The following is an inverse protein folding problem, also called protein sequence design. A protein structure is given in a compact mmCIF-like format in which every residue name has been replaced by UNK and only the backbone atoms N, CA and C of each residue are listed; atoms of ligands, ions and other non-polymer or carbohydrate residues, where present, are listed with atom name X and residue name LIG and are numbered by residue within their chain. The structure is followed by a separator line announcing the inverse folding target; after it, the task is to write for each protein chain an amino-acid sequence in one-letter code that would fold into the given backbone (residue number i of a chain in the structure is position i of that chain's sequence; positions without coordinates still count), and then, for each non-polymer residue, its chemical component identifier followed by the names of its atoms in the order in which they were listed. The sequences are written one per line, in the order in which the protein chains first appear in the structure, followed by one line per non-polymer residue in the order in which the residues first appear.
data_IF_977088731846
#
_entry.id   IF_977088731846
#
_cell.length_a   1.000
_cell.length_b   1.000
_cell.length_c   1.000
_cell.angle_alpha   90.00
_cell.angle_beta   90.00
_cell.angle_gamma   90.00
#
_symmetry.space_group_name_H-M   'P 1'
#
loop_
_entity.id
_entity.type
_entity.pdbx_description
1 polymer ?
#
# COMPACT_ATOMS: atom_id res chain seq x y z
N UNK A 1 16.71 3.61 -11.05
CA UNK A 1 17.05 4.96 -10.07
C UNK A 1 18.36 4.57 -8.89
N UNK A 2 19.59 4.73 -9.07
CA UNK A 2 20.78 4.51 -8.64
C UNK A 2 20.97 5.28 -6.90
N UNK A 3 21.61 4.86 -6.08
CA UNK A 3 21.45 5.47 -4.76
C UNK A 3 21.45 6.92 -4.68
N UNK A 4 21.72 7.36 -3.42
CA UNK A 4 21.48 8.93 -3.24
C UNK A 4 23.23 8.91 -3.05
N UNK A 5 24.25 9.96 -3.78
CA UNK A 5 25.46 10.33 -3.50
C UNK A 5 25.25 10.67 -1.90
N UNK A 6 26.34 10.34 -1.05
CA UNK A 6 26.63 10.77 -0.18
C UNK A 6 28.11 11.15 0.22
N UNK A 7 28.13 12.76 -0.27
CA UNK A 7 29.60 13.25 -0.46
C UNK A 7 30.06 13.68 1.13
N UNK A 8 30.83 12.61 1.61
CA UNK A 8 31.32 13.01 2.90
C UNK A 8 32.35 14.29 3.23
N UNK A 9 32.73 14.64 4.37
CA UNK A 9 33.65 15.72 4.53
C UNK A 9 34.98 15.42 3.61
N UNK A 10 35.23 14.03 4.28
CA UNK A 10 36.54 13.38 3.70
C UNK A 10 36.54 13.34 2.05
N UNK A 11 35.54 12.71 1.60
CA UNK A 11 35.42 12.37 0.19
C UNK A 11 35.50 13.54 -0.49
N UNK A 12 35.13 15.00 0.12
CA UNK A 12 35.02 15.99 -0.36
C UNK A 12 36.46 16.62 -0.24
N UNK A 13 37.16 16.70 0.42
CA UNK A 13 38.28 16.98 1.11
C UNK A 13 39.55 16.35 -0.11
N UNK A 14 38.87 15.05 -0.36
CA UNK A 14 40.05 13.99 -1.69
C UNK A 14 39.33 14.89 -2.67
N UNK A 15 38.27 15.07 -3.32
CA UNK A 15 38.55 15.63 -4.65
C UNK A 15 39.01 16.89 -5.06
N UNK A 16 39.03 17.52 -4.16
CA UNK A 16 39.53 19.19 -3.91
C UNK A 16 41.04 19.02 -3.54
N UNK A 17 41.64 17.91 -3.18
CA UNK A 17 43.05 17.86 -3.24
C UNK A 17 43.54 18.71 -4.46
N UNK A 18 44.66 19.41 -4.18
CA UNK A 18 45.53 20.08 -5.62
C UNK A 18 45.63 18.99 -6.49
N UNK A 19 46.25 18.12 -6.60
CA UNK A 19 47.14 17.18 -7.21
C UNK A 19 45.61 16.15 -8.19
N UNK A 20 44.96 15.91 -7.09
CA UNK A 20 43.64 15.70 -7.73
C UNK A 20 42.71 16.75 -8.63
N UNK A 21 42.78 17.74 -7.92
CA UNK A 21 42.11 18.99 -9.12
C UNK A 21 42.95 19.43 -10.37
N UNK A 22 44.42 19.80 -10.33
CA UNK A 22 44.79 19.54 -11.19
C UNK A 22 44.65 18.01 -12.38
N UNK A 23 44.84 17.20 -12.01
CA UNK A 23 44.67 15.97 -12.69
C UNK A 23 43.07 15.85 -13.38
N UNK A 24 42.28 16.21 -12.80
CA UNK A 24 40.84 16.11 -13.12
C UNK A 24 40.67 17.09 -14.31
N UNK A 25 41.54 18.17 -14.01
CA UNK A 25 41.59 19.68 -15.05
C UNK A 25 42.45 19.00 -16.44
N UNK A 26 43.11 18.34 -16.46
CA UNK A 26 43.95 17.86 -17.34
C UNK A 26 42.84 16.64 -17.92
N UNK A 27 41.79 16.61 -17.87
CA UNK A 27 41.09 15.44 -18.29
C UNK A 27 39.37 16.63 -18.30
N UNK A 28 39.77 17.93 -18.54
CA UNK A 28 38.63 18.54 -18.94
C UNK A 28 37.30 18.38 -17.95
N UNK A 29 37.82 18.29 -16.86
CA UNK A 29 36.69 18.48 -15.61
C UNK A 29 37.11 19.67 -14.98
N UNK A 30 36.70 20.73 -14.95
CA UNK A 30 37.07 21.72 -14.21
C UNK A 30 36.76 21.94 -12.73
N UNK A 31 35.64 21.08 -12.41
CA UNK A 31 35.20 21.17 -11.25
C UNK A 31 35.18 19.45 -10.62
N UNK A 32 35.64 19.69 -9.65
CA UNK A 32 36.24 18.40 -8.80
C UNK A 32 34.79 17.62 -8.71
N UNK A 33 33.49 18.44 -8.47
CA UNK A 33 32.74 17.60 -7.70
C UNK A 33 31.59 16.95 -9.43
N UNK A 34 32.21 17.57 -10.55
CA UNK A 34 31.46 17.05 -11.39
C UNK A 34 31.18 15.60 -11.24
N UNK A 35 32.17 14.98 -11.55
CA UNK A 35 32.87 13.60 -11.30
C UNK A 35 31.84 12.76 -10.07
N UNK A 36 31.08 13.14 -9.39
CA UNK A 36 29.80 12.79 -8.87
C UNK A 36 28.79 12.26 -9.76
N UNK A 37 28.18 12.58 -10.49
CA UNK A 37 27.79 12.68 -12.14
C UNK A 37 28.21 11.44 -12.62
N UNK A 38 29.56 11.24 -13.13
CA UNK A 38 29.93 9.83 -13.29
C UNK A 38 29.60 8.37 -12.38
N UNK A 39 29.59 8.85 -10.90
CA UNK A 39 29.56 8.20 -10.32
C UNK A 39 28.21 7.52 -9.90
N UNK A 40 26.91 8.53 -9.92
CA UNK A 40 25.84 8.22 -10.11
C UNK A 40 25.32 7.57 -10.94
N UNK A 41 25.82 7.31 -12.10
CA UNK A 41 25.39 6.48 -13.87
C UNK A 41 26.45 5.25 -13.61
N UNK A 42 27.32 4.77 -12.22
CA UNK A 42 27.96 3.83 -12.28
C UNK A 42 29.20 3.25 -12.84
N UNK A 43 29.71 4.43 -12.96
CA UNK A 43 31.03 4.78 -13.67
C UNK A 43 32.08 4.94 -12.57
N UNK A 44 33.19 4.04 -12.40
CA UNK A 44 34.35 4.38 -11.84
C UNK A 44 35.13 5.88 -12.36
N UNK A 45 35.47 6.87 -11.36
CA UNK A 45 36.62 8.08 -11.27
C UNK A 45 37.86 7.27 -11.02
N UNK A 46 39.24 7.86 -12.45
CA UNK A 46 40.19 8.04 -11.88
C UNK A 46 40.90 9.09 -10.98
N UNK A 47 41.86 8.59 -10.06
CA UNK A 47 42.24 9.73 -9.63
C UNK A 47 44.01 9.52 -8.91
N UNK A 48 44.50 10.40 -8.59
CA UNK A 48 45.87 10.58 -8.46
C UNK A 48 46.34 9.65 -7.55
N UNK A 49 45.24 9.64 -6.39
CA UNK A 49 45.81 8.66 -5.26
C UNK A 49 44.86 7.68 -5.21
N UNK A 50 44.36 7.38 -6.24
CA UNK A 50 43.42 6.23 -6.58
C UNK A 50 42.12 5.91 -7.20
N UNK A 51 41.80 4.67 -7.57
CA UNK A 51 40.24 5.19 -8.38
C UNK A 51 38.96 5.41 -7.55
N UNK A 52 37.87 6.38 -7.50
CA UNK A 52 36.93 6.32 -7.27
C UNK A 52 35.99 5.58 -7.65
N UNK A 53 35.14 4.95 -6.87
CA UNK A 53 34.20 3.72 -7.03
C UNK A 53 32.65 4.03 -7.10
N UNK A 54 31.87 3.92 -7.63
CA UNK A 54 30.28 3.71 -7.46
C UNK A 54 29.86 3.90 -5.75
N UNK A 55 30.29 2.78 -5.31
CA UNK A 55 30.04 2.28 -3.70
C UNK A 55 30.92 3.06 -2.87
N UNK A 56 31.82 4.19 -3.41
CA UNK A 56 32.37 4.82 -2.29
C UNK A 56 31.37 5.97 -1.96
N UNK A 57 30.79 6.09 -2.90
CA UNK A 57 29.49 8.09 -3.18
C UNK A 57 28.30 7.12 -2.76
N UNK A 58 27.68 5.84 -3.27
CA UNK A 58 26.22 5.50 -3.13
C UNK A 58 26.07 4.74 -2.05
N UNK A 59 25.04 5.82 -1.70
CA UNK A 59 24.15 4.96 0.18
C UNK A 59 23.21 3.90 -0.85
N UNK A 60 22.82 3.13 0.17
CA UNK A 60 22.05 2.25 0.00
C UNK A 60 20.93 2.75 -0.67
N UNK A 61 19.94 2.11 -1.82
CA UNK A 61 18.96 2.80 -2.48
C UNK A 61 18.19 2.91 -1.14
N UNK A 62 17.09 3.93 -0.92
CA UNK A 62 16.29 4.51 -0.18
C UNK A 62 14.73 3.27 -0.80
N UNK A 63 14.04 2.68 -0.21
CA UNK A 63 12.90 2.21 -0.46
C UNK A 63 12.22 3.33 -0.20
N UNK A 64 10.89 4.01 -1.01
CA UNK A 64 9.92 4.71 -1.28
C UNK A 64 8.89 4.45 -0.26
N UNK A 65 8.26 5.44 0.19
CA UNK A 65 6.60 4.54 0.39
C UNK A 65 6.03 4.72 -0.82
N UNK A 66 4.73 4.21 -0.33
CA UNK A 66 4.01 3.92 -1.52
C UNK A 66 2.39 3.40 -0.64
N UNK A 67 1.51 4.13 -1.14
CA UNK A 67 -0.25 4.22 -0.60
C UNK A 67 -0.66 4.14 -2.33
N UNK A 68 -1.76 3.63 -1.52
CA UNK A 68 -3.15 3.14 -2.29
C UNK A 68 -4.46 3.68 -1.83
N UNK A 69 -4.45 4.92 -2.15
CA UNK A 69 -6.43 5.31 -1.61
C UNK A 69 -7.37 4.90 -2.39
N UNK A 70 -8.46 3.96 -1.85
CA UNK A 70 -9.61 3.66 -2.51
C UNK A 70 -10.38 4.66 -3.04
N UNK A 71 -11.17 4.78 -3.59
CA UNK A 71 -12.92 5.23 -3.36
C UNK A 71 -13.65 3.78 -3.22
N UNK A 72 -14.89 3.87 -3.27
CA UNK A 72 -16.02 2.78 -3.11
C UNK A 72 -15.91 2.36 -4.52
N UNK A 73 -15.71 0.79 -3.82
CA UNK A 73 -14.83 -0.19 -4.57
C UNK A 73 -15.96 -1.78 -3.98
N UNK A 74 -16.48 -2.50 -4.65
CA UNK A 74 -16.43 -4.26 -4.23
C UNK A 74 -15.78 -5.06 -5.20
N UNK A 75 -14.48 -4.39 -5.94
CA UNK A 75 -13.55 -4.85 -6.40
C UNK A 75 -12.07 -4.11 -6.83
N UNK A 76 -11.60 -4.50 -5.76
CA UNK A 76 -10.20 -3.67 -5.97
C UNK A 76 -9.19 -4.12 -6.68
N UNK A 77 -9.39 -4.98 -7.89
CA UNK A 77 -8.34 -5.71 -8.52
C UNK A 77 -7.45 -4.61 -9.39
N UNK A 78 -7.62 -3.90 -9.50
CA UNK A 78 -6.25 -2.94 -10.28
C UNK A 78 -6.01 -1.75 -9.35
N UNK A 79 -5.78 -2.31 -7.94
CA UNK A 79 -4.72 -1.77 -7.39
C UNK A 79 -4.00 -2.14 -6.11
N UNK A 80 -2.41 -1.82 -6.29
CA UNK A 80 -1.84 -2.75 -5.65
C UNK A 80 -1.05 -1.39 -4.25
N UNK A 81 -1.20 -2.06 -3.03
CA UNK A 81 -0.01 -1.82 -1.89
C UNK A 81 -0.26 -0.35 -1.16
N UNK A 82 -0.37 -0.39 0.07
CA UNK A 82 -0.63 0.14 1.41
C UNK A 82 -2.23 0.83 1.07
N UNK A 83 -3.32 0.20 1.33
CA UNK A 83 -4.79 1.01 1.41
C UNK A 83 -5.00 1.46 1.94
N UNK A 84 -5.58 2.73 1.70
CA UNK A 84 -7.02 3.31 2.45
C UNK A 84 -8.06 2.69 1.94
N UNK A 85 -8.88 1.59 2.64
CA UNK A 85 -10.26 0.89 2.08
C UNK A 85 -11.11 1.31 2.31
N UNK A 86 -12.37 1.71 1.51
CA UNK A 86 -13.45 1.95 2.17
C UNK A 86 -14.01 0.22 2.72
N UNK A 87 -14.78 0.71 3.91
CA UNK A 87 -15.38 -0.31 4.54
C UNK A 87 -16.85 0.24 5.01
N UNK A 88 -17.56 0.28 3.72
CA UNK A 88 -18.87 0.78 4.38
C UNK A 88 -19.91 0.18 5.04
N UNK A 89 -19.98 -1.27 5.17
CA UNK A 89 -21.05 -2.37 6.08
C UNK A 89 -20.24 -3.44 6.86
N UNK A 90 -20.51 -3.57 7.89
CA UNK A 90 -19.83 -4.94 8.69
C UNK A 90 -20.82 -5.38 9.50
N UNK A 91 -20.75 -6.84 9.87
CA UNK A 91 -21.75 -7.22 10.15
C UNK A 91 -21.67 -6.76 12.17
N UNK A 92 -22.80 -6.56 12.65
CA UNK A 92 -22.69 -5.82 14.08
C UNK A 92 -23.81 -6.18 14.97
N UNK A 93 -23.26 -7.11 15.57
CA UNK A 93 -24.02 -8.56 16.80
C UNK A 93 -25.37 -7.43 17.28
N UNK A 94 -24.86 -7.07 17.84
CA UNK A 94 -25.70 -5.37 18.41
C UNK A 94 -27.14 -4.79 17.70
N UNK A 95 -26.85 -4.62 15.88
CA UNK A 95 -27.03 -4.06 15.37
C UNK A 95 -27.78 -4.92 14.00
N UNK A 96 -27.58 -5.86 13.66
CA UNK A 96 -27.76 -6.68 12.87
C UNK A 96 -28.74 -8.16 13.34
N UNK A 97 -28.39 -8.31 14.86
CA UNK A 97 -29.00 -9.36 15.39
C UNK A 97 -29.25 -10.67 14.65
N UNK A 98 -29.74 -11.77 14.92
CA UNK A 98 -30.16 -13.17 14.05
C UNK A 98 -30.94 -12.55 12.95
N UNK A 99 -30.76 -11.60 12.61
CA UNK A 99 -31.77 -11.61 11.07
C UNK A 99 -31.11 -11.22 10.01
N UNK A 100 -29.70 -11.31 10.37
CA UNK A 100 -28.57 -11.37 9.11
C UNK A 100 -27.03 -12.29 9.88
N UNK A 101 -26.87 -13.24 8.36
CA UNK A 101 -26.00 -13.36 9.01
C UNK A 101 -24.37 -12.38 8.01
N UNK A 102 -22.77 -12.42 8.80
CA UNK A 102 -22.12 -12.18 7.85
C UNK A 102 -22.03 -12.24 6.30
N UNK A 103 -22.09 -13.62 5.70
CA UNK A 103 -22.80 -13.93 4.58
C UNK A 103 -23.58 -13.11 4.08
N UNK A 104 -24.64 -12.81 4.40
CA UNK A 104 -25.98 -11.84 3.73
C UNK A 104 -25.31 -10.53 3.80
N UNK A 105 -24.95 -10.08 4.87
CA UNK A 105 -24.08 -8.32 4.55
C UNK A 105 -23.29 -8.41 3.62
N UNK A 106 -22.07 -9.50 3.86
CA UNK A 106 -21.44 -8.95 2.60
C UNK A 106 -21.49 -9.34 0.91
N UNK A 107 -22.73 -10.32 1.05
CA UNK A 107 -23.05 -10.09 -0.39
C UNK A 107 -24.33 -9.14 -0.73
N UNK A 108 -24.69 -8.64 0.09
CA UNK A 108 -25.95 -7.21 -0.01
C UNK A 108 -24.59 -6.39 -0.37
N UNK A 109 -23.61 -6.03 0.42
CA UNK A 109 -22.61 -5.11 0.67
C UNK A 109 -22.19 -4.79 -0.91
N UNK A 110 -21.63 -5.80 -1.31
CA UNK A 110 -21.28 -6.17 -2.85
C UNK A 110 -21.67 -5.67 -4.21
N UNK A 111 -22.77 -5.83 -3.68
CA UNK A 111 -23.91 -5.56 -4.91
C UNK A 111 -24.36 -4.10 -4.82
N UNK A 112 -24.21 -3.45 -4.24
CA UNK A 112 -24.27 -1.99 -3.72
C UNK A 112 -22.95 -1.35 -4.16
N UNK A 113 -22.00 -1.89 -4.63
CA UNK A 113 -20.31 -1.34 -4.75
C UNK A 113 -19.73 -1.35 -3.55
N UNK A 114 -19.93 -1.98 -2.84
CA UNK A 114 -18.90 -1.43 -1.42
C UNK A 114 -18.26 -2.50 -0.96
N UNK A 115 -17.71 -2.50 0.27
CA UNK A 115 -16.72 -3.71 0.72
C UNK A 115 -17.09 -3.64 2.13
N UNK A 116 -16.79 -4.75 2.85
CA UNK A 116 -17.15 -5.03 4.30
C UNK A 116 -15.70 -5.31 4.82
N UNK A 117 -15.72 -4.96 6.21
CA UNK A 117 -14.08 -5.44 6.78
C UNK A 117 -13.62 -6.96 6.44
N UNK A 118 -14.26 -7.99 6.40
CA UNK A 118 -13.70 -8.90 5.80
C UNK A 118 -13.09 -9.21 4.28
N UNK A 119 -13.94 -8.58 3.34
CA UNK A 119 -13.28 -8.12 2.02
C UNK A 119 -12.48 -7.16 1.99
N UNK A 120 -12.08 -6.14 2.67
CA UNK A 120 -10.98 -5.71 2.84
C UNK A 120 -9.62 -5.97 3.41
N UNK A 121 -9.87 -7.05 4.22
CA UNK A 121 -9.27 -7.79 5.02
C UNK A 121 -8.36 -9.08 4.15
N UNK A 122 -9.15 -9.59 3.19
CA UNK A 122 -8.70 -10.66 2.49
C UNK A 122 -7.99 -9.77 1.50
N UNK A 123 -8.06 -8.75 0.66
CA UNK A 123 -7.57 -7.53 -0.03
C UNK A 123 -5.75 -7.15 0.32
N UNK A 124 -6.29 -6.49 1.61
CA UNK A 124 -5.16 -6.41 2.21
C UNK A 124 -4.33 -7.43 2.59
N UNK A 125 -4.30 -8.50 3.01
CA UNK A 125 -3.73 -9.84 3.12
C UNK A 125 -3.37 -10.30 2.01
N UNK A 126 -3.73 -10.38 0.61
CA UNK A 126 -3.87 -10.55 -0.79
C UNK A 126 -2.56 -9.63 -1.47
N UNK A 127 -2.32 -8.46 -0.82
CA UNK A 127 -1.23 -7.51 -1.74
C UNK A 127 0.03 -7.33 -0.18
N UNK A 128 -0.56 -7.75 0.72
CA UNK A 128 0.62 -8.24 1.68
C UNK A 128 0.92 -6.52 2.36
N UNK A 129 -0.05 -6.16 2.45
CA UNK A 129 -0.16 -4.88 2.79
C UNK A 129 0.58 -4.73 4.15
N UNK A 130 0.90 -3.76 4.66
CA UNK A 130 1.70 -3.22 6.39
C UNK A 130 1.15 -2.81 7.23
N UNK A 131 0.02 -1.85 6.56
CA UNK A 131 -0.87 -1.41 7.25
C UNK A 131 -2.48 -0.59 6.29
N UNK A 132 -3.12 -0.76 6.80
CA UNK A 132 -4.10 -0.98 6.19
C UNK A 132 -5.30 -0.06 7.20
N UNK A 133 -5.74 0.54 6.56
CA UNK A 133 -6.56 1.94 7.52
C UNK A 133 -8.43 1.75 6.57
N UNK A 134 -9.35 1.32 7.84
CA UNK A 134 -10.53 1.23 6.88
C UNK A 134 -11.86 2.30 7.08
N UNK A 135 -11.81 2.86 6.29
CA UNK A 135 -12.98 4.44 6.11
C UNK A 135 -14.16 4.30 5.73
N UNK A 136 -14.52 5.44 5.28
CA UNK A 136 -16.17 5.46 4.61
C UNK A 136 -17.00 4.06 5.41
N UNK A 137 -17.32 4.56 6.59
CA UNK A 137 -18.11 4.21 7.17
C UNK A 137 -19.88 3.91 7.49
N UNK A 138 -20.79 3.70 7.48
CA UNK A 138 -22.15 3.71 7.05
C UNK A 138 -22.30 4.51 7.94
N UNK A 139 -23.50 5.61 7.77
CA UNK A 139 -24.10 6.43 8.80
C UNK A 139 -25.02 5.61 10.08
N UNK A 140 -25.21 4.57 9.41
CA UNK A 140 -25.68 3.43 11.06
C UNK A 140 -25.13 3.40 12.10
N UNK A 141 -23.55 3.18 11.91
CA UNK A 141 -22.94 3.68 12.73
C UNK A 141 -22.65 4.90 13.21
N UNK A 142 -23.18 5.50 14.51
CA UNK A 142 -23.88 6.51 15.28
C UNK A 142 -22.47 7.03 16.15
N UNK A 143 -21.62 8.68 15.68
CA UNK A 143 -21.09 8.68 16.66
C UNK A 143 -21.78 9.30 18.24
N UNK A 144 -22.13 8.85 18.56
CA UNK A 144 -23.01 9.16 19.82
C UNK A 144 -22.34 8.30 21.51
N UNK A 145 -21.08 8.02 20.98
CA UNK A 145 -20.51 7.69 21.99
C UNK A 145 -20.55 6.11 22.04
N UNK A 146 -21.18 5.10 21.29
CA UNK A 146 -21.13 3.36 20.92
C UNK A 146 -19.94 3.41 19.75
N UNK A 147 -20.18 4.09 19.31
CA UNK A 147 -18.73 3.93 17.65
C UNK A 147 -17.74 2.94 18.42
N UNK A 148 -17.09 3.40 19.51
CA UNK A 148 -15.79 2.51 19.87
C UNK A 148 -15.77 1.08 19.55
N UNK A 149 -16.72 0.69 20.53
CA UNK A 149 -17.22 -0.99 20.06
C UNK A 149 -17.27 -1.51 18.93
N UNK A 150 -18.11 -0.68 17.90
CA UNK A 150 -18.39 -1.00 16.66
C UNK A 150 -16.97 -1.07 16.00
N UNK A 151 -16.14 0.02 16.08
CA UNK A 151 -15.25 0.07 15.17
C UNK A 151 -13.96 -1.32 15.71
N UNK A 152 -14.44 -1.37 17.04
CA UNK A 152 -13.51 -2.47 17.62
C UNK A 152 -14.14 -3.87 16.98
N UNK A 153 -15.21 -4.08 16.48
CA UNK A 153 -15.99 -5.76 16.14
C UNK A 153 -15.72 -4.91 14.62
N UNK A 154 -15.63 -4.49 13.87
CA UNK A 154 -15.46 -3.68 12.30
C UNK A 154 -14.01 -4.41 12.34
N UNK A 155 -12.85 -3.87 12.99
CA UNK A 155 -11.49 -4.02 12.82
C UNK A 155 -11.43 -5.89 13.37
N UNK A 156 -12.38 -6.73 14.02
CA UNK A 156 -11.91 -7.97 14.48
C UNK A 156 -12.22 -8.77 13.84
N UNK A 157 -13.51 -8.19 12.70
CA UNK A 157 -14.04 -8.93 11.66
C UNK A 157 -13.07 -8.62 10.18
N UNK A 158 -11.89 -7.68 10.13
CA UNK A 158 -10.77 -7.37 9.31
C UNK A 158 -10.03 -8.45 9.93
N UNK A 159 -9.15 -8.83 11.48
CA UNK A 159 -8.34 -9.78 11.53
C UNK A 159 -8.26 -10.93 11.71
N UNK A 160 -9.50 -11.13 11.11
CA UNK A 160 -9.61 -12.65 10.80
C UNK A 160 -9.26 -13.48 9.63
N UNK A 161 -9.41 -12.02 9.00
CA UNK A 161 -8.93 -12.35 7.43
C UNK A 161 -7.18 -11.30 6.82
N UNK A 162 -6.97 -10.94 8.07
CA UNK A 162 -5.65 -10.11 7.50
C UNK A 162 -4.80 -9.80 8.95
N UNK A 163 -3.40 -10.77 8.72
CA UNK A 163 -2.73 -10.89 10.02
C UNK A 163 -1.26 -10.44 10.06
N UNK A 164 -1.53 -9.93 8.12
CA UNK A 164 0.15 -9.45 7.98
C UNK A 164 0.84 -8.00 8.61
N UNK A 165 -0.36 -7.39 8.56
CA UNK A 165 0.15 -5.81 9.08
C UNK A 165 -0.98 -5.33 10.33
N UNK A 166 -0.34 -4.14 10.26
CA UNK A 166 -1.40 -2.79 10.98
C UNK A 166 -2.83 -3.15 10.64
N UNK A 167 -3.23 -2.89 11.45
CA UNK A 167 -5.23 -2.42 10.77
C UNK A 167 -5.66 -1.42 12.19
N UNK A 168 -6.04 0.00 11.28
CA UNK A 168 -6.40 1.52 12.10
C UNK A 168 -7.93 1.71 11.56
N UNK A 169 -8.99 1.94 12.37
CA UNK A 169 -10.24 2.60 11.39
C UNK A 169 -9.78 4.12 11.47
N UNK A 170 -10.39 4.89 10.83
CA UNK A 170 -10.34 6.31 10.60
C UNK A 170 -10.75 7.04 11.26
N UNK A 171 -10.76 8.15 11.69
CA UNK A 171 -11.92 8.78 12.48
C UNK A 171 -11.73 10.40 11.54
N UNK A 172 -12.68 11.22 11.65
CA UNK A 172 -12.62 12.38 11.32
C UNK A 172 -11.26 13.14 11.59
N UNK A 173 -10.87 13.81 10.92
CA UNK A 173 -9.75 14.74 11.24
C UNK A 173 -8.51 13.99 11.38
N UNK A 174 -8.42 12.40 11.46
CA UNK A 174 -7.43 11.87 12.01
C UNK A 174 -6.23 12.27 11.23
N UNK A 175 -4.86 11.94 11.93
CA UNK A 175 -3.59 12.21 11.06
C UNK A 175 -2.99 10.57 11.33
N UNK A 176 -2.86 10.17 9.97
CA UNK A 176 -2.10 8.81 9.77
C UNK A 176 -0.50 9.09 9.68
N UNK A 177 0.64 9.24 10.62
CA UNK A 177 1.93 9.18 9.83
C UNK A 177 2.23 8.10 9.26
N UNK A 178 2.91 7.82 7.78
CA UNK A 178 3.60 6.60 7.46
C UNK A 178 4.95 6.69 7.32
N UNK A 179 5.41 6.11 7.93
CA UNK A 179 7.07 5.53 8.14
C UNK A 179 7.67 5.56 6.51
N UNK A 180 8.97 5.63 6.58
CA UNK A 180 9.82 5.04 5.27
C UNK A 180 9.57 3.36 5.99
N UNK A 181 9.83 2.06 5.23
CA UNK A 181 9.75 0.87 5.65
C UNK A 181 11.46 0.97 5.45
N UNK A 182 12.12 0.12 6.72
CA UNK A 182 13.55 -0.18 7.37
C UNK A 182 13.66 -1.19 6.05
N UNK A 183 13.10 -2.37 5.72
CA UNK A 183 13.69 -3.40 5.28
C UNK A 183 12.43 -3.90 3.96
N UNK A 184 12.82 -4.86 3.37
CA UNK A 184 12.44 -5.32 2.02
C UNK A 184 11.90 -5.16 1.03
N UNK A 185 12.53 -5.23 0.02
CA UNK A 185 12.34 -4.86 -1.45
C UNK A 185 10.93 -5.53 -1.85
N UNK A 186 10.05 -4.61 -2.42
CA UNK A 186 8.96 -5.71 -3.16
C UNK A 186 9.26 -6.45 -4.47
N UNK A 187 9.07 -7.71 -4.69
CA UNK A 187 10.00 -8.58 -5.48
C UNK A 187 8.60 -8.97 -6.94
N UNK A 188 7.33 -8.87 -6.85
CA UNK A 188 6.29 -8.84 -7.59
C UNK A 188 5.47 -8.10 -8.07
N UNK A 189 4.88 -7.39 -9.01
CA UNK A 189 3.84 -6.63 -9.48
C UNK A 189 2.87 -7.50 -10.28
N UNK A 190 3.23 -8.12 -10.56
CA UNK A 190 2.59 -9.27 -10.89
C UNK A 190 1.53 -10.36 -9.97
N UNK A 191 2.23 -10.44 -8.79
CA UNK A 191 1.80 -11.76 -8.18
C UNK A 191 0.85 -10.78 -7.00
N UNK A 192 1.33 -9.41 -6.78
CA UNK A 192 0.12 -9.00 -6.60
C UNK A 192 -0.87 -8.72 -6.79
N UNK A 193 -1.22 -8.20 -8.39
CA UNK A 193 -2.36 -8.31 -9.17
C UNK A 193 -3.12 -9.53 -9.32
N UNK A 194 -2.09 -10.76 -9.62
CA UNK A 194 -2.96 -12.02 -8.95
C UNK A 194 -3.67 -12.30 -7.42
N UNK A 195 -3.25 -11.79 -6.89
CA UNK A 195 -3.47 -11.78 -5.46
C UNK A 195 -4.70 -11.50 -4.89
N UNK A 196 -4.59 -9.73 -5.75
CA UNK A 196 -6.13 -9.21 -5.49
C UNK A 196 -7.41 -9.88 -6.24
N UNK A 197 -6.77 -9.54 -7.70
CA UNK A 197 -7.58 -11.09 -8.77
C UNK A 197 -8.60 -11.87 -7.81
N UNK A 198 -7.51 -12.84 -7.34
CA UNK A 198 -8.57 -14.09 -6.22
C UNK A 198 -9.36 -13.53 -5.26
N UNK A 199 -8.81 -12.32 -4.42
CA UNK A 199 -9.54 -12.22 -3.72
C UNK A 199 -11.17 -11.55 -3.91
N UNK A 200 -11.16 -10.59 -4.94
CA UNK A 200 -12.28 -10.31 -5.76
C UNK A 200 -13.23 -11.41 -6.40
N UNK A 201 -12.51 -12.21 -7.13
CA UNK A 201 -13.44 -13.03 -7.40
C UNK A 201 -14.12 -14.02 -6.84
N UNK A 202 -13.39 -14.09 -5.45
CA UNK A 202 -14.19 -15.13 -4.61
C UNK A 202 -14.99 -14.49 -3.91
N UNK A 203 -14.85 -12.90 -3.54
CA UNK A 203 -15.91 -12.44 -3.22
C UNK A 203 -17.13 -11.95 -4.14
N UNK A 204 -17.05 -12.02 -5.16
CA UNK A 204 -18.08 -12.30 -6.73
C UNK A 204 -18.79 -13.26 -6.60
N UNK A 205 -18.10 -14.56 -6.64
CA UNK A 205 -18.67 -16.09 -5.79
C UNK A 205 -19.31 -16.08 -5.14
N UNK A 206 -18.70 -15.51 -4.07
CA UNK A 206 -19.44 -15.66 -2.64
C UNK A 206 -20.64 -14.60 -2.97
N UNK A 207 -21.10 -13.59 -3.42
CA UNK A 207 -22.46 -12.88 -3.65
C UNK A 207 -23.31 -13.59 -5.08
N UNK A 208 -23.08 -14.02 -5.59
CA UNK A 208 -23.84 -14.96 -6.84
C UNK A 208 -23.86 -15.80 -5.96
N UNK A 209 -23.40 -16.50 -5.29
CA UNK A 209 -24.23 -18.06 -4.89
C UNK A 209 -25.63 -17.47 -3.70
N UNK A 210 -25.21 -16.52 -3.04
CA UNK A 210 -26.11 -16.16 -2.07
C UNK A 210 -27.82 -15.66 -2.68
N UNK A 211 -27.58 -15.15 -4.08
CA UNK A 211 -28.60 -14.19 -4.40
C UNK A 211 -29.26 -15.37 -5.37
N UNK A 212 -28.29 -16.20 -6.21
CA UNK A 212 -28.96 -17.34 -6.50
C UNK A 212 -30.02 -18.37 -5.70
N UNK A 213 -29.59 -18.68 -4.67
CA UNK A 213 -29.80 -19.25 -3.28
C UNK A 213 -31.58 -18.99 -3.01
N UNK A 214 -31.59 -17.75 -3.68
CA UNK A 214 -32.61 -16.89 -2.89
C UNK A 214 -33.81 -16.46 -4.00
N UNK A 215 -33.55 -17.00 -5.39
CA UNK A 215 -34.18 -16.81 -6.14
C UNK A 215 -34.48 -14.94 -6.15
N UNK A 216 -34.18 -14.44 -5.57
CA UNK A 216 -34.58 -12.68 -5.62
C UNK A 216 -34.16 -12.07 -6.94
N UNK A 217 -35.19 -11.46 -7.82
CA UNK A 217 -35.73 -10.43 -8.73
C UNK A 217 -33.93 -9.29 -8.42
N UNK A 218 -32.96 -9.48 -9.46
CA UNK A 218 -31.82 -8.39 -9.22
C UNK A 218 -32.31 -7.14 -10.06
N UNK A 219 -31.94 -6.22 -9.74
CA UNK A 219 -31.99 -4.82 -10.76
C UNK A 219 -31.08 -5.40 -11.28
N UNK A 220 -30.95 -3.84 -12.32
CA UNK A 220 -29.84 -4.03 -13.99
C UNK A 220 -28.71 -3.78 -13.24
N UNK A 221 -28.57 -2.96 -12.17
CA UNK A 221 -27.19 -2.80 -11.92
C UNK A 221 -26.50 -3.94 -11.30
N UNK A 222 -27.23 -4.79 -10.34
CA UNK A 222 -26.97 -5.73 -10.06
C UNK A 222 -26.49 -6.90 -10.74
N UNK A 223 -27.21 -7.26 -11.79
CA UNK A 223 -26.36 -7.96 -12.56
C UNK A 223 -25.52 -7.54 -13.62
N UNK A 224 -24.80 -6.69 -13.72
CA UNK A 224 -24.19 -6.10 -14.58
C UNK A 224 -22.70 -6.46 -13.21
N UNK A 225 -22.93 -5.98 -12.22
CA UNK A 225 -21.98 -6.37 -10.92
C UNK A 225 -21.39 -8.10 -10.96
N UNK A 226 -22.21 -8.86 -11.02
CA UNK A 226 -22.95 -10.08 -10.86
C UNK A 226 -21.94 -11.15 -12.22
N UNK A 227 -22.55 -9.94 -13.17
CA UNK A 227 -21.70 -10.66 -14.72
C UNK A 227 -20.33 -10.73 -14.70
#
# INVERSE_FOLDING_TARGET
MVGRVHLTSDLKSRLLAPDNQEFLQRRDISNPLAVLTALQHGHSVELVDGTLLPEDVLSERRIGRRLAILGDTCDSRAVARLAVHECTNAFIDMLDGAHSTFNEVEATTYVHGHSTPRTAGRFAQALRCRHLILTHFSRRYKDDGSMEPVMECIRQQCASHYDSGKIECAHDLEVVTIKIPKGDRYSDKEQAYRDAAAAADDAKAHAKAFFLARKTSLSQRTRRLLE
#
